data_IF_385358254435
#
_entry.id   IF_385358254435
#
_cell.length_a   1.000
_cell.length_b   1.000
_cell.length_c   1.000
_cell.angle_alpha   90.00
_cell.angle_beta   90.00
_cell.angle_gamma   90.00
#
_symmetry.space_group_name_H-M   'P 1'
#
loop_
_entity.id
_entity.type
_entity.pdbx_description
1 polymer ?
#
# COMPACT_ATOMS: atom_id res chain seq x y z
N UNK A 1 -14.01 3.15 -4.57
CA UNK A 1 -12.81 4.08 -4.64
C UNK A 1 -12.79 4.44 -3.58
N UNK A 2 -11.05 4.29 -2.96
CA UNK A 2 -10.17 4.31 -1.93
C UNK A 2 -9.83 6.04 -1.90
N UNK A 3 -10.98 6.70 -1.17
CA UNK A 3 -10.73 8.25 -1.41
C UNK A 3 -9.12 8.02 0.14
N UNK A 4 -7.97 8.21 -0.69
CA UNK A 4 -7.26 8.48 -0.44
C UNK A 4 -5.82 8.96 -0.58
N UNK A 5 -5.12 9.93 0.13
CA UNK A 5 -4.28 10.79 -0.44
C UNK A 5 -2.82 10.07 -0.36
N UNK A 6 -2.20 9.80 -1.80
CA UNK A 6 -1.08 9.35 -1.79
C UNK A 6 -0.17 10.61 -2.56
N UNK A 7 1.23 10.10 -2.67
CA UNK A 7 2.33 11.13 -2.82
C UNK A 7 3.35 9.73 -3.54
N UNK A 8 3.82 10.33 -4.85
CA UNK A 8 4.72 9.07 -5.38
C UNK A 8 5.96 9.88 -5.25
N UNK A 9 6.87 9.56 -5.24
CA UNK A 9 8.68 10.42 -5.95
C UNK A 9 9.04 9.83 -7.26
N UNK A 10 9.96 10.73 -7.53
CA UNK A 10 10.11 10.09 -9.36
C UNK A 10 10.38 8.41 -9.66
N UNK A 11 11.08 8.23 -8.87
CA UNK A 11 11.82 6.86 -8.46
C UNK A 11 11.12 6.05 -7.65
N UNK A 12 10.16 4.68 -7.54
CA UNK A 12 9.70 3.97 -6.72
C UNK A 12 10.85 2.44 -7.06
N UNK A 13 10.97 2.26 -5.98
CA UNK A 13 12.05 0.77 -6.11
C UNK A 13 11.27 -0.05 -4.92
N UNK A 14 11.13 -1.34 -4.74
CA UNK A 14 11.05 -2.34 -3.75
C UNK A 14 11.81 -3.74 -4.48
N UNK A 15 11.27 -4.41 -3.70
CA UNK A 15 11.54 -5.99 -3.87
C UNK A 15 9.92 -6.70 -4.25
N UNK A 16 9.48 -7.60 -4.91
CA UNK A 16 8.22 -7.82 -5.64
C UNK A 16 8.57 -9.23 -5.58
N UNK A 17 7.49 -9.68 -4.90
CA UNK A 17 7.26 -11.75 -4.96
C UNK A 17 5.80 -11.81 -5.06
N UNK A 18 5.49 -13.03 -5.17
CA UNK A 18 4.29 -13.22 -5.56
C UNK A 18 3.04 -12.56 -4.37
N UNK A 19 2.26 -11.81 -4.44
CA UNK A 19 1.10 -11.17 -3.09
C UNK A 19 2.14 -10.58 -2.73
N UNK A 20 3.09 -9.88 -3.16
CA UNK A 20 3.63 -8.77 -1.83
C UNK A 20 4.75 -7.90 -2.66
N UNK A 21 4.49 -7.13 -1.65
CA UNK A 21 5.97 -5.75 -2.31
C UNK A 21 6.67 -5.59 -0.60
N UNK A 22 7.78 -6.09 -1.16
CA UNK A 22 8.70 -5.48 0.28
C UNK A 22 9.66 -4.69 -0.25
N UNK A 23 10.50 -3.54 1.29
CA UNK A 23 10.90 -2.66 0.88
C UNK A 23 10.87 -1.42 0.08
N UNK A 24 9.34 -1.23 -0.11
CA UNK A 24 8.82 -0.25 -1.04
C UNK A 24 9.43 0.83 -0.64
N UNK A 25 9.93 1.93 -1.49
CA UNK A 25 10.14 3.33 -1.27
C UNK A 25 9.53 4.05 -2.43
N UNK A 26 9.57 5.34 -2.30
CA UNK A 26 8.78 6.33 -3.18
C UNK A 26 7.30 6.49 -3.12
N UNK A 27 6.92 5.96 -2.46
CA UNK A 27 5.04 6.09 -2.14
C UNK A 27 5.12 6.61 -0.78
N UNK A 28 4.40 7.72 -0.33
CA UNK A 28 3.85 7.64 0.92
C UNK A 28 2.11 8.07 0.95
N UNK A 29 1.91 7.84 2.19
CA UNK A 29 0.10 7.83 2.13
C UNK A 29 -0.35 8.50 2.92
N UNK A 30 -1.49 9.84 2.50
CA UNK A 30 -1.95 10.42 3.83
C UNK A 30 -2.37 10.25 5.20
N UNK A 31 -2.06 9.94 6.31
CA UNK A 31 -2.74 9.48 7.30
C UNK A 31 -2.72 11.33 8.02
N UNK A 32 -3.96 11.66 8.32
CA UNK A 32 -4.25 12.81 9.68
C UNK A 32 -3.26 14.72 8.47
N UNK A 33 -2.15 14.78 9.45
CA UNK A 33 -1.46 15.89 9.09
C UNK A 33 0.18 15.56 8.37
N UNK A 34 0.32 14.35 8.25
CA UNK A 34 1.31 12.89 8.07
C UNK A 34 0.92 12.20 6.77
N UNK A 35 2.84 12.49 6.17
CA UNK A 35 3.11 11.50 5.06
C UNK A 35 3.81 10.79 5.30
N UNK A 36 3.65 9.56 5.93
CA UNK A 36 4.26 8.33 6.14
C UNK A 36 4.92 7.12 4.93
N UNK A 37 5.84 7.00 4.93
CA UNK A 37 6.15 6.23 3.75
C UNK A 37 5.70 4.78 3.73
N UNK A 38 5.21 4.23 2.78
CA UNK A 38 4.28 2.48 2.47
C UNK A 38 5.83 1.67 2.28
N UNK A 39 5.87 0.90 2.95
CA UNK A 39 7.00 -0.27 2.85
C UNK A 39 7.14 -1.12 2.83
N UNK A 40 6.16 -1.90 2.74
CA UNK A 40 5.28 -2.97 2.58
C UNK A 40 3.45 -2.99 2.20
N UNK A 41 3.31 -4.38 0.96
CA UNK A 41 2.32 -4.36 0.36
C UNK A 41 1.92 -6.01 0.55
N UNK A 42 0.90 -6.83 0.75
CA UNK A 42 0.47 -7.35 1.12
C UNK A 42 -0.85 -8.11 0.41
N UNK A 43 -0.62 -8.94 0.03
CA UNK A 43 -2.34 -9.53 -0.23
C UNK A 43 -2.40 -10.50 0.39
N UNK A 44 -3.64 -10.57 1.18
CA UNK A 44 -3.74 -11.68 2.08
C UNK A 44 -4.27 -13.02 1.62
N UNK A 45 -4.18 -13.78 1.89
CA UNK A 45 -4.38 -15.27 1.21
C UNK A 45 -6.09 -15.42 1.18
N UNK A 46 -6.82 -15.98 0.06
CA UNK A 46 -8.38 -16.10 0.14
C UNK A 46 -8.51 -17.24 1.34
N UNK A 47 -9.83 -16.88 2.08
CA UNK A 47 -10.70 -16.15 1.21
C UNK A 47 -10.75 -14.52 1.69
N UNK A 48 -9.75 -14.16 2.21
CA UNK A 48 -10.36 -12.52 2.97
C UNK A 48 -10.30 -11.74 2.03
N UNK A 49 -10.10 -11.82 0.54
CA UNK A 49 -10.39 -10.94 -0.45
C UNK A 49 -9.19 -9.25 -0.26
N UNK A 50 -8.21 -9.29 0.90
CA UNK A 50 -8.03 -7.78 1.53
C UNK A 50 -6.37 -7.56 1.15
N UNK A 51 -6.28 -6.71 1.04
CA UNK A 51 -4.66 -6.35 0.73
C UNK A 51 -4.29 -5.00 1.74
N UNK A 52 -2.73 -5.51 2.21
CA UNK A 52 -2.56 -4.22 3.68
C UNK A 52 -1.07 -3.87 3.15
N UNK A 53 -1.40 -2.58 3.39
CA UNK A 53 -0.36 -1.67 3.14
C UNK A 53 0.13 -1.36 5.03
N UNK A 54 1.29 -1.24 4.95
CA UNK A 54 2.36 -0.71 5.97
C UNK A 54 3.24 -0.04 6.17
N UNK A 55 3.20 0.64 6.80
CA UNK A 55 4.00 2.06 6.84
C UNK A 55 5.19 1.62 8.13
N UNK A 56 6.16 2.67 7.13
CA UNK A 56 7.16 3.02 8.65
C UNK A 56 6.95 2.86 9.86
N UNK A 57 5.84 4.15 10.29
CA UNK A 57 4.96 4.38 11.36
C UNK A 57 4.12 3.17 11.98
N UNK A 58 4.39 1.90 11.40
CA UNK A 58 3.64 1.18 12.60
C UNK A 58 2.66 0.72 12.17
N UNK A 59 2.14 1.64 11.19
CA UNK A 59 0.43 1.81 11.27
C UNK A 59 0.35 0.78 9.97
N UNK A 60 -1.05 -0.11 10.05
CA UNK A 60 -1.73 -1.13 9.12
C UNK A 60 -2.32 -0.76 8.28
N UNK A 61 -2.94 -0.33 6.93
CA UNK A 61 -3.77 0.00 6.59
C UNK A 61 -4.35 -1.44 5.36
N UNK A 62 -6.13 -1.76 5.96
CA UNK A 62 -6.58 -2.71 5.24
C UNK A 62 -7.66 -2.39 4.04
N UNK A 63 -7.86 -3.01 2.91
CA UNK A 63 -8.76 -2.72 2.04
C UNK A 63 -9.25 -3.56 1.72
N UNK A 64 -10.45 -4.10 0.59
CA UNK A 64 -10.81 -4.68 -0.34
C UNK A 64 -9.65 -4.66 -1.37
N UNK A 65 -9.72 -6.09 -1.89
CA UNK A 65 -8.76 -5.96 -3.12
C UNK A 65 -9.52 -5.38 -4.27
N UNK A 66 -11.19 -5.57 -4.16
CA UNK A 66 -11.98 -5.27 -5.17
C UNK A 66 -11.65 -3.51 -5.46
N UNK A 67 -11.45 -2.90 -4.27
CA UNK A 67 -11.07 -1.63 -5.06
C UNK A 67 -9.85 -1.26 -5.15
N UNK A 68 -8.97 -1.92 -5.72
CA UNK A 68 -7.46 -1.56 -6.28
C UNK A 68 -7.58 -2.62 -7.66
N UNK A 69 -9.45 -3.21 -7.83
CA UNK A 69 -9.36 -4.07 -9.30
C UNK A 69 -9.56 -3.34 -10.90
N UNK A 70 -9.89 -2.06 -10.54
CA UNK A 70 -10.63 -1.64 -11.96
C UNK A 70 -9.46 -0.55 -12.26
N UNK A 71 -8.38 -0.76 -12.12
CA UNK A 71 -7.07 -0.15 -13.09
C UNK A 71 -6.72 1.41 -12.85
N UNK A 72 -7.88 1.86 -12.09
CA UNK A 72 -7.48 3.90 -11.85
C UNK A 72 -6.62 4.13 -11.25
#
# INVERSE_FOLDING_TARGET
MISKSVSYDKEITGFISNKNIKKLKGVKAKELMLWPPVSEIIVGEAPTGKIHFKSLAGITKTFPVEAFAAGQ
#
